data_IF_174661602315
#
_entry.id   IF_174661602315
#
_cell.length_a   1.000
_cell.length_b   1.000
_cell.length_c   1.000
_cell.angle_alpha   90.00
_cell.angle_beta   90.00
_cell.angle_gamma   90.00
#
_symmetry.space_group_name_H-M   'P 1'
#
loop_
_entity.id
_entity.type
_entity.pdbx_description
1 polymer ?
#
# COMPACT_ATOMS: atom_id res chain seq x y z
N UNK A 1 1.09 11.12 6.71
CA UNK A 1 0.30 10.38 6.46
C UNK A 1 1.15 9.66 5.05
N UNK A 2 1.37 8.15 4.59
CA UNK A 2 2.70 7.61 3.87
C UNK A 2 2.14 7.91 2.45
N UNK A 3 3.06 8.94 1.83
CA UNK A 3 2.78 9.86 0.14
C UNK A 3 4.04 9.35 -0.52
N UNK A 4 4.66 8.51 -0.10
CA UNK A 4 5.86 8.21 -0.84
C UNK A 4 6.25 6.63 -0.96
N UNK A 5 6.61 6.15 -1.22
CA UNK A 5 7.41 4.35 -1.29
C UNK A 5 7.32 4.32 -2.33
N UNK A 6 8.91 3.46 -2.14
CA UNK A 6 9.69 2.61 -3.45
C UNK A 6 9.32 1.03 -3.56
N UNK A 7 8.88 0.76 -4.70
CA UNK A 7 8.98 -0.58 -5.27
C UNK A 7 9.59 -1.33 -5.48
N UNK A 8 9.72 -2.89 -4.42
CA UNK A 8 10.77 -4.00 -4.93
C UNK A 8 11.15 -3.94 -6.67
N UNK A 9 11.91 -3.88 -6.70
CA UNK A 9 12.91 -4.35 -7.89
C UNK A 9 12.20 -5.61 -8.73
N UNK A 10 12.45 -6.08 -10.10
CA UNK A 10 11.60 -6.58 -10.45
C UNK A 10 12.05 -8.55 -9.82
N UNK A 11 13.07 -8.83 -9.83
CA UNK A 11 14.12 -9.81 -8.75
C UNK A 11 13.49 -10.38 -7.54
N UNK A 12 13.24 -8.76 -6.73
CA UNK A 12 12.32 -9.24 -5.31
C UNK A 12 10.92 -9.61 -5.48
N UNK A 13 10.53 -9.20 -6.75
CA UNK A 13 8.76 -9.50 -6.99
C UNK A 13 8.93 -11.11 -7.65
N UNK A 14 9.41 -11.39 -7.88
CA UNK A 14 9.67 -12.49 -8.42
C UNK A 14 9.78 -13.65 -7.08
N UNK A 15 11.15 -13.29 -6.90
CA UNK A 15 11.56 -14.07 -5.36
C UNK A 15 10.37 -14.14 -4.07
N UNK A 16 9.67 -12.55 -3.83
CA UNK A 16 8.43 -12.65 -2.90
C UNK A 16 6.99 -13.08 -3.36
N UNK A 17 6.74 -12.68 -4.61
CA UNK A 17 5.42 -13.41 -4.99
C UNK A 17 5.16 -14.07 -5.77
N UNK A 18 6.18 -14.65 -6.83
CA UNK A 18 6.30 -15.58 -8.13
C UNK A 18 5.53 -15.31 -8.99
N UNK A 19 5.58 -13.41 -9.30
CA UNK A 19 4.70 -12.95 -10.15
C UNK A 19 5.68 -11.54 -10.64
N UNK A 20 5.39 -11.11 -11.63
CA UNK A 20 6.12 -9.77 -12.27
C UNK A 20 4.57 -8.66 -13.23
N UNK A 21 4.17 -7.87 -13.22
CA UNK A 21 3.41 -7.31 -14.26
C UNK A 21 3.81 -7.03 -15.20
N UNK A 22 3.24 -7.67 -16.08
CA UNK A 22 3.76 -6.90 -17.84
C UNK A 22 3.41 -5.68 -17.84
N UNK A 23 2.68 -5.14 -17.36
CA UNK A 23 2.46 -3.69 -17.60
C UNK A 23 3.77 -3.00 -17.08
N UNK A 24 4.53 -1.47 -17.17
CA UNK A 24 5.46 -0.74 -16.55
C UNK A 24 4.81 0.16 -15.53
N UNK A 25 5.55 0.27 -14.68
CA UNK A 25 5.39 1.12 -13.42
C UNK A 25 5.75 2.20 -13.02
N UNK A 26 6.25 2.36 -12.07
CA UNK A 26 6.80 3.56 -11.38
C UNK A 26 7.44 3.17 -10.51
N UNK A 27 8.73 3.22 -10.06
CA UNK A 27 9.45 2.51 -9.14
C UNK A 27 9.32 3.78 -7.61
N UNK A 28 9.48 4.98 -7.60
CA UNK A 28 8.98 5.69 -6.96
C UNK A 28 7.53 5.94 -6.87
N UNK A 29 6.94 5.61 -6.16
CA UNK A 29 5.56 6.18 -6.03
C UNK A 29 5.00 7.00 -5.41
N UNK A 30 4.25 8.06 -6.09
CA UNK A 30 3.49 8.97 -5.76
C UNK A 30 1.94 9.52 -5.63
N UNK A 31 1.56 10.03 -4.76
CA UNK A 31 -0.65 9.74 -5.24
C UNK A 31 -0.42 10.13 -6.35
N UNK A 32 -1.32 9.08 -7.05
CA UNK A 32 -2.37 8.81 -8.33
C UNK A 32 -1.05 8.56 -9.30
N UNK A 33 0.29 7.76 -8.84
CA UNK A 33 0.79 6.91 -10.15
C UNK A 33 0.47 5.99 -9.84
N UNK A 34 0.87 5.32 -11.09
CA UNK A 34 0.10 3.49 -11.59
C UNK A 34 1.92 2.69 -10.94
N UNK A 35 1.29 2.11 -9.84
CA UNK A 35 1.84 0.67 -9.25
C UNK A 35 1.65 -0.77 -8.82
N UNK A 36 2.76 -1.52 -8.75
CA UNK A 36 1.92 -3.15 -8.97
C UNK A 36 1.08 -3.29 -7.54
N UNK A 37 0.18 -4.09 -7.40
CA UNK A 37 -0.53 -4.26 -6.32
C UNK A 37 -0.66 -5.76 -6.80
N UNK A 38 -0.70 -6.68 -5.22
CA UNK A 38 -1.70 -8.37 -5.60
C UNK A 38 -2.74 -8.47 -5.13
N UNK A 39 -3.38 -9.18 -5.52
CA UNK A 39 -4.65 -8.91 -5.65
C UNK A 39 -4.98 -10.40 -5.88
N UNK A 40 -5.88 -11.39 -5.53
CA UNK A 40 -6.79 -12.57 -5.75
C UNK A 40 -7.43 -12.58 -6.77
N UNK A 41 -7.23 -13.65 -7.73
CA UNK A 41 -7.18 -14.21 -8.96
C UNK A 41 -7.85 -15.64 -8.77
N UNK A 42 -9.10 -15.81 -9.00
CA UNK A 42 -10.17 -17.01 -9.06
C UNK A 42 -10.13 -17.83 -7.62
N UNK A 43 -10.31 -18.62 -6.76
CA UNK A 43 -9.89 -18.95 -5.81
C UNK A 43 -9.08 -19.20 -5.35
N UNK A 44 -8.47 -19.58 -5.63
CA UNK A 44 -7.15 -19.78 -4.82
C UNK A 44 -5.51 -19.40 -5.82
N UNK A 45 -5.50 -18.18 -6.82
CA UNK A 45 -4.72 -17.72 -7.98
C UNK A 45 -4.52 -16.55 -7.04
N UNK A 46 -3.01 -15.89 -7.52
CA UNK A 46 -2.89 -14.22 -7.13
C UNK A 46 -2.58 -13.85 -8.17
N UNK A 47 -2.29 -12.54 -8.41
CA UNK A 47 -1.69 -11.91 -9.55
C UNK A 47 -1.13 -10.73 -9.16
N UNK A 48 -0.14 -10.11 -9.39
CA UNK A 48 0.27 -8.47 -9.63
C UNK A 48 0.22 -8.14 -11.03
N UNK A 49 -0.62 -6.90 -10.36
CA UNK A 49 -1.47 -6.17 -11.59
C UNK A 49 -1.02 -4.81 -11.78
N UNK A 50 -1.27 -3.84 -12.20
CA UNK A 50 -0.65 -2.57 -12.17
C UNK A 50 -1.39 -1.30 -12.18
N UNK A 51 -1.87 -0.73 -10.74
CA UNK A 51 -2.86 0.55 -10.97
C UNK A 51 -2.75 1.33 -10.27
N UNK A 52 -3.63 2.37 -10.09
CA UNK A 52 -3.39 3.93 -9.62
C UNK A 52 -2.98 3.64 -8.02
N UNK A 53 -2.43 3.96 -7.27
CA UNK A 53 -2.27 4.48 -6.20
C UNK A 53 -3.02 5.70 -5.55
N UNK A 54 -4.23 5.57 -5.23
CA UNK A 54 -5.37 6.49 -5.14
C UNK A 54 -6.68 5.41 -5.50
N UNK A 55 -7.94 5.41 -4.29
CA UNK A 55 -8.93 4.52 -5.07
C UNK A 55 -10.01 6.00 -5.22
N UNK A 56 -10.54 5.31 -6.46
CA UNK A 56 -10.96 6.25 -7.12
C UNK A 56 -12.74 5.84 -6.84
N UNK A 57 -13.62 6.96 -6.28
CA UNK A 57 -14.86 6.61 -5.66
C UNK A 57 -16.36 6.51 -6.86
N UNK A 58 -16.88 6.20 -6.17
CA UNK A 58 -17.91 5.41 -7.71
C UNK A 58 -18.54 6.65 -8.27
N UNK A 59 -18.66 8.20 -7.73
CA UNK A 59 -19.07 9.31 -8.47
C UNK A 59 -18.11 10.07 -8.95
N UNK A 60 -16.50 9.24 -8.86
CA UNK A 60 -15.67 10.43 -9.78
C UNK A 60 -15.83 10.12 -11.36
N UNK A 61 -16.14 10.86 -11.70
CA UNK A 61 -15.64 11.44 -13.39
C UNK A 61 -14.70 10.86 -14.19
N UNK A 62 -13.51 10.56 -13.05
CA UNK A 62 -12.24 10.79 -13.88
C UNK A 62 -11.43 10.14 -13.57
N UNK A 63 -10.11 10.07 -12.86
CA UNK A 63 -9.18 9.10 -12.56
C UNK A 63 -8.43 9.58 -11.34
N UNK A 64 -8.96 11.37 -10.87
CA UNK A 64 -8.73 12.09 -9.72
C UNK A 64 -9.67 11.64 -8.96
N UNK A 65 -9.65 11.33 -7.73
CA UNK A 65 -10.60 10.73 -6.71
C UNK A 65 -11.31 12.28 -6.42
N UNK A 66 -12.43 12.66 -6.27
CA UNK A 66 -13.43 13.89 -6.23
C UNK A 66 -14.32 13.15 -5.07
N UNK A 67 -14.90 14.15 -4.49
CA UNK A 67 -16.13 13.86 -3.03
C UNK A 67 -17.38 14.38 -4.33
N UNK A 68 -18.47 14.01 -3.75
CA UNK A 68 -19.95 14.38 -4.42
C UNK A 68 -20.03 15.70 -4.51
N UNK A 69 -19.09 16.70 -3.34
CA UNK A 69 -19.03 18.07 -3.86
C UNK A 69 -17.83 18.54 -5.04
N UNK A 70 -17.59 17.55 -5.86
CA UNK A 70 -16.54 17.55 -7.08
C UNK A 70 -15.13 18.21 -6.50
N UNK A 71 -14.75 18.15 -5.05
CA UNK A 71 -13.38 18.40 -4.58
C UNK A 71 -12.21 17.43 -4.82
N UNK A 72 -11.37 17.72 -5.11
CA UNK A 72 -10.18 16.34 -4.74
C UNK A 72 -10.28 15.67 -3.77
N UNK A 73 -10.36 14.62 -3.69
CA UNK A 73 -9.84 13.66 -2.03
C UNK A 73 -8.85 13.24 -2.26
N UNK A 74 -7.78 12.94 -1.12
CA UNK A 74 -6.80 12.34 -1.05
C UNK A 74 -7.26 10.97 -0.42
N UNK A 75 -7.38 10.15 -1.13
CA UNK A 75 -7.50 8.22 -1.26
C UNK A 75 -6.75 7.36 -1.34
N UNK A 76 -5.38 7.73 -1.15
CA UNK A 76 -3.93 7.19 -1.42
C UNK A 76 -3.63 6.31 0.30
N UNK A 77 -4.62 6.45 1.17
CA UNK A 77 -4.45 6.12 2.80
C UNK A 77 -6.00 6.28 3.06
N UNK A 78 -6.32 4.46 3.76
CA UNK A 78 -7.65 4.65 4.66
C UNK A 78 -7.28 4.02 5.89
N UNK A 79 -8.33 5.40 6.58
CA UNK A 79 -8.51 4.67 8.10
C UNK A 79 -9.09 3.17 8.14
N UNK A 80 -8.46 2.21 9.16
CA UNK A 80 -9.82 1.26 9.49
C UNK A 80 -11.21 1.22 9.93
N UNK A 81 -10.98 2.46 10.68
CA UNK A 81 -11.83 2.84 11.84
C UNK A 81 -13.01 3.33 11.13
N UNK A 82 -14.06 3.02 10.76
CA UNK A 82 -15.28 3.29 9.49
C UNK A 82 -15.13 2.72 8.24
N UNK A 83 -14.39 1.67 7.88
CA UNK A 83 -13.64 1.50 6.77
C UNK A 83 -15.34 0.68 6.19
N UNK A 84 -16.28 0.06 6.33
CA UNK A 84 -16.80 -0.47 5.75
C UNK A 84 -18.06 0.28 5.55
N UNK A 85 -18.21 0.94 5.94
CA UNK A 85 -19.37 2.27 6.21
C UNK A 85 -18.75 3.37 5.20
N UNK A 86 -17.50 3.38 4.90
CA UNK A 86 -17.12 4.58 4.02
C UNK A 86 -17.68 4.49 2.35
N UNK A 87 -18.07 5.49 2.05
CA UNK A 87 -18.49 5.72 1.02
C UNK A 87 -17.55 5.19 -0.86
N UNK A 88 -16.28 5.55 -0.13
CA UNK A 88 -15.17 5.78 -1.33
C UNK A 88 -14.44 4.32 -1.24
N UNK A 89 -14.21 3.05 0.27
CA UNK A 89 -13.89 2.30 0.44
C UNK A 89 -14.78 1.37 1.12
N UNK A 90 -16.04 1.52 1.17
CA UNK A 90 -17.08 0.86 1.50
C UNK A 90 -17.33 -0.63 0.90
N UNK A 91 -17.42 -0.36 -0.37
CA UNK A 91 -17.94 -1.24 -1.32
C UNK A 91 -16.76 -2.39 -1.86
N UNK A 92 -15.50 -1.93 -1.76
CA UNK A 92 -14.63 -2.96 -1.85
C UNK A 92 -13.87 -3.67 -0.51
N UNK A 93 -14.15 -2.55 0.48
CA UNK A 93 -13.75 -3.65 1.65
C UNK A 93 -15.59 -4.67 1.73
N UNK A 94 -16.61 -4.86 1.60
CA UNK A 94 -17.78 -5.52 2.21
C UNK A 94 -17.56 -6.35 0.87
N UNK A 95 -16.71 -6.71 -0.25
CA UNK A 95 -16.35 -7.55 -1.34
C UNK A 95 -15.59 -8.32 -0.88
N UNK A 96 -14.50 -8.19 0.28
CA UNK A 96 -13.56 -8.74 0.50
C UNK A 96 -12.74 -8.47 -0.79
N UNK A 97 -12.49 -7.87 -1.63
CA UNK A 97 -10.97 -6.77 -2.67
C UNK A 97 -10.04 -6.66 -1.64
N UNK A 98 -9.00 -7.21 -0.87
CA UNK A 98 -7.98 -7.35 -0.40
C UNK A 98 -7.17 -6.94 -1.58
N UNK A 99 -6.41 -6.17 -1.40
CA UNK A 99 -5.23 -6.30 -2.11
C UNK A 99 -3.22 -6.10 -1.28
N UNK A 100 -2.27 -6.78 -1.85
CA UNK A 100 -0.87 -6.33 -0.96
C UNK A 100 0.12 -4.78 -2.13
N UNK A 101 0.29 -4.33 -1.09
CA UNK A 101 1.07 -3.76 -2.49
C UNK A 101 2.79 -3.52 -1.88
N UNK A 102 3.55 -3.99 -3.11
CA UNK A 102 5.10 -4.33 -2.84
C UNK A 102 5.55 -3.12 -2.43
N UNK A 103 6.52 -3.34 -1.26
CA UNK A 103 7.37 -1.96 -0.97
C UNK A 103 8.39 -2.32 -0.44
N UNK A 104 9.52 -1.64 -0.83
CA UNK A 104 11.11 -1.94 -0.58
C UNK A 104 11.19 -0.89 0.91
N UNK A 105 10.48 -0.06 0.46
CA UNK A 105 10.86 1.19 1.58
C UNK A 105 9.68 2.33 1.22
N UNK A 106 9.51 3.32 2.57
CA UNK A 106 8.17 4.23 2.60
C UNK A 106 9.12 5.34 3.81
N UNK A 107 8.46 6.26 3.04
CA UNK A 107 8.39 7.48 3.61
C UNK A 107 7.47 8.78 4.43
N UNK A 108 8.24 8.82 5.91
CA UNK A 108 7.37 9.75 6.37
C UNK A 108 7.81 11.23 6.96
N UNK A 109 7.28 12.33 7.06
CA UNK A 109 7.87 13.58 7.41
C UNK A 109 8.05 13.80 8.94
N UNK A 110 9.60 13.69 9.13
CA UNK A 110 9.52 13.87 11.25
C UNK A 110 9.56 15.58 11.26
N UNK A 111 8.53 15.79 12.09
CA UNK A 111 8.58 17.15 12.41
C UNK A 111 9.28 17.66 13.49
N UNK A 112 10.05 16.91 14.54
CA UNK A 112 10.24 17.19 16.13
C UNK A 112 11.44 18.28 15.83
N UNK A 113 11.70 18.55 14.94
CA UNK A 113 12.92 20.03 15.12
C UNK A 113 12.05 21.18 14.43
N UNK A 114 10.44 21.01 14.34
CA UNK A 114 9.76 22.16 13.47
C UNK A 114 10.28 22.34 11.61
N UNK A 115 11.22 21.62 11.42
CA UNK A 115 11.04 21.12 10.00
C UNK A 115 10.61 19.96 9.03
N UNK A 116 9.97 20.33 8.10
CA UNK A 116 10.21 19.09 7.44
C UNK A 116 11.17 18.04 6.90
N UNK A 117 11.84 17.03 7.56
CA UNK A 117 12.95 16.39 7.34
C UNK A 117 12.30 14.87 7.02
N UNK A 118 12.39 14.27 5.89
CA UNK A 118 12.01 12.93 5.31
C UNK A 118 12.25 11.62 6.20
N UNK A 119 11.99 10.59 6.80
CA UNK A 119 12.53 9.80 7.23
C UNK A 119 12.15 8.28 6.34
N UNK A 120 13.04 7.65 6.10
CA UNK A 120 13.01 6.61 5.45
C UNK A 120 12.76 5.63 6.47
N UNK A 121 12.23 4.80 5.86
CA UNK A 121 11.59 3.60 6.59
C UNK A 121 11.54 2.10 5.67
N UNK A 122 12.91 1.14 5.97
CA UNK A 122 12.80 -0.31 5.42
C UNK A 122 12.95 -1.14 6.35
N UNK A 123 12.85 -2.47 5.80
CA UNK A 123 13.25 -3.56 6.77
C UNK A 123 14.79 -3.77 7.50
N UNK A 124 14.56 -4.19 8.51
CA UNK A 124 16.40 -4.42 8.54
C UNK A 124 17.50 -5.04 8.50
N UNK A 125 16.50 -6.14 7.70
CA UNK A 125 16.66 -7.51 6.76
C UNK A 125 17.28 -7.20 5.13
N UNK A 126 17.05 -5.88 4.81
CA UNK A 126 17.01 -5.51 3.33
C UNK A 126 15.51 -6.12 2.33
N UNK A 127 15.02 -6.64 3.10
CA UNK A 127 14.01 -7.66 2.55
C UNK A 127 12.92 -6.49 2.16
N UNK A 128 11.93 -6.72 0.94
CA UNK A 128 10.67 -6.08 1.04
C UNK A 128 9.45 -6.14 2.10
N UNK A 129 8.80 -5.27 1.95
CA UNK A 129 8.16 -5.16 3.24
C UNK A 129 6.63 -6.12 3.55
N UNK A 130 6.74 -6.57 2.28
CA UNK A 130 5.60 -7.51 1.91
C UNK A 130 6.10 -9.00 2.00
N UNK A 131 5.82 -10.54 2.08
CA UNK A 131 6.03 -11.82 0.90
C UNK A 131 5.18 -12.51 0.89
N UNK A 132 5.13 -13.56 -0.01
CA UNK A 132 4.01 -14.61 -0.51
C UNK A 132 3.59 -15.24 1.20
N UNK A 133 4.36 -15.69 1.85
CA UNK A 133 4.35 -16.53 3.30
C UNK A 133 3.40 -15.03 4.27
N UNK A 134 3.06 -14.10 3.92
CA UNK A 134 2.03 -12.78 4.79
C UNK A 134 0.80 -13.38 4.59
N UNK A 135 0.87 -14.04 2.99
CA UNK A 135 -0.63 -14.27 2.67
C UNK A 135 -1.11 -16.25 2.26
N UNK A 136 -0.40 -17.04 3.33
CA UNK A 136 -0.70 -18.40 3.03
C UNK A 136 -0.91 -18.55 4.58
N UNK A 137 -2.35 -19.53 4.77
CA UNK A 137 -2.38 -19.65 5.99
C UNK A 137 -3.99 -19.09 6.41
N UNK A 138 -4.66 -19.00 7.31
CA UNK A 138 -5.52 -19.28 7.51
C UNK A 138 -6.05 -17.43 8.57
N UNK A 139 -4.95 -16.67 7.83
CA UNK A 139 -4.02 -15.67 8.13
C UNK A 139 -5.30 -14.40 7.50
N UNK A 140 -5.62 -14.72 6.40
CA UNK A 140 -7.07 -13.52 5.94
C UNK A 140 -7.90 -13.21 6.65
N UNK A 141 -8.62 -14.39 7.52
CA UNK A 141 -9.01 -13.60 8.31
C UNK A 141 -8.44 -13.21 9.82
N UNK A 142 -6.96 -13.10 10.07
CA UNK A 142 -6.05 -12.74 11.02
C UNK A 142 -5.42 -11.71 10.98
N UNK A 143 -4.60 -10.99 9.56
CA UNK A 143 -4.51 -9.53 9.46
C UNK A 143 -5.77 -9.25 9.47
N UNK A 144 -5.23 -8.03 10.81
CA UNK A 144 -6.36 -7.52 10.99
C UNK A 144 -6.65 -6.07 9.79
N UNK A 145 -7.70 -6.62 8.90
CA UNK A 145 -8.72 -5.65 8.35
C UNK A 145 -8.39 -4.53 7.99
N UNK A 146 -7.52 -4.21 6.67
CA UNK A 146 -7.00 -3.62 6.39
C UNK A 146 -7.01 -3.84 4.70
N UNK A 147 -8.37 -3.88 3.87
CA UNK A 147 -8.15 -3.17 2.71
C UNK A 147 -8.10 -1.24 2.99
N UNK A 148 -7.39 -1.12 1.33
CA UNK A 148 -6.43 0.69 1.84
C UNK A 148 -6.05 0.03 3.16
N UNK A 149 -4.79 -0.48 3.72
CA UNK A 149 -3.65 -0.55 3.47
C UNK A 149 -2.99 -1.09 1.76
N UNK A 150 -3.27 0.15 1.52
CA UNK A 150 -2.36 0.10 0.00
C UNK A 150 -0.86 0.95 1.07
N UNK A 151 -0.76 1.14 1.97
CA UNK A 151 0.26 2.14 2.65
C UNK A 151 0.49 1.02 4.70
N UNK A 152 1.36 0.22 4.01
CA UNK A 152 2.58 0.40 5.21
C UNK A 152 2.33 0.99 6.43
N UNK A 153 1.86 -0.26 7.25
CA UNK A 153 1.92 0.52 8.58
C UNK A 153 2.39 -0.91 9.76
N UNK A 154 2.51 -1.98 9.11
CA UNK A 154 3.12 -2.64 10.60
C UNK A 154 4.17 -2.79 10.62
N UNK A 155 4.97 -2.17 9.74
CA UNK A 155 6.79 -1.82 9.55
C UNK A 155 6.70 -1.12 11.12
N UNK A 156 5.16 -0.32 11.29
CA UNK A 156 6.07 0.64 12.64
C UNK A 156 5.99 -0.12 14.19
N UNK A 157 5.42 -0.89 14.25
CA UNK A 157 5.38 -2.56 14.98
C UNK A 157 6.73 -3.13 14.84
N UNK A 158 7.32 -3.22 13.78
CA UNK A 158 8.70 -4.00 13.60
C UNK A 158 9.91 -3.19 13.75
N UNK A 159 9.27 -2.03 13.07
CA UNK A 159 10.76 -1.08 13.24
C UNK A 159 10.97 -0.43 14.83
N UNK A 160 10.08 -0.35 15.42
CA UNK A 160 10.33 0.49 16.55
C UNK A 160 11.12 -0.49 17.71
N UNK A 161 11.56 -1.77 17.25
CA UNK A 161 12.04 -3.11 17.84
C UNK A 161 13.11 -2.91 17.43
N UNK A 162 14.02 -2.38 16.18
CA UNK A 162 15.25 -2.34 15.54
C UNK A 162 15.66 -1.72 14.53
N UNK A 163 15.06 -0.62 14.31
CA UNK A 163 15.53 0.47 13.04
C UNK A 163 16.59 1.45 13.97
N UNK A 164 17.61 1.67 13.83
CA UNK A 164 18.55 2.95 13.56
C UNK A 164 17.84 3.58 12.30
N UNK A 165 17.39 4.49 13.16
CA UNK A 165 17.55 5.64 11.85
C UNK A 165 19.06 5.89 11.44
N UNK A 166 19.17 6.18 10.32
CA UNK A 166 20.31 6.15 9.66
C UNK A 166 19.99 7.80 9.63
N UNK A 167 20.48 8.96 10.86
CA UNK A 167 20.50 10.34 10.11
C UNK A 167 21.63 10.64 9.14
N UNK A 168 21.00 12.03 8.06
CA UNK A 168 22.12 12.01 7.13
C UNK A 168 23.38 12.23 7.97
#
# INVERSE_FOLDING_TARGET
MCTYYEVPGREQLVLHFDDVPEEEWRDKMSPLYRGPFLRAKGEAGRELVVGQWGMIPPHSKTHIPTGKDGKRLSTVNARREGMAKSWTYGGPWRKGQRCIIPAQLYVEPYWGTGKHIPWQFERADGQGLAKFEDVHGSSMQNWPDSATKCCIYRSLELSHKNSRAQSP
#
